data_IF_080403234809
#
_entry.id   IF_080403234809
#
_cell.length_a   1.000
_cell.length_b   1.000
_cell.length_c   1.000
_cell.angle_alpha   90.00
_cell.angle_beta   90.00
_cell.angle_gamma   90.00
#
_symmetry.space_group_name_H-M   'P 1'
#
loop_
_entity.id
_entity.type
_entity.pdbx_description
1 polymer ?
#
# COMPACT_ATOMS: atom_id res chain seq x y z
N UNK A 1 -5.71 20.24 20.39
CA UNK A 1 -6.42 19.36 19.62
C UNK A 1 -5.84 19.31 18.33
N UNK A 2 -5.37 18.49 17.75
CA UNK A 2 -4.08 17.93 16.54
C UNK A 2 -4.84 17.61 15.25
N UNK A 3 -6.33 17.83 14.93
CA UNK A 3 -7.18 17.57 14.28
C UNK A 3 -7.96 18.74 13.62
N UNK A 4 -7.77 19.67 13.62
CA UNK A 4 -8.29 20.94 13.34
C UNK A 4 -7.74 21.90 12.12
N UNK A 5 -6.60 21.54 12.13
CA UNK A 5 -5.05 22.60 11.20
C UNK A 5 -5.40 21.71 10.12
N UNK A 6 -5.25 22.26 9.00
CA UNK A 6 -6.16 21.53 7.41
C UNK A 6 -4.29 21.75 7.20
N UNK A 7 -3.30 22.57 7.50
CA UNK A 7 -2.00 21.97 7.25
C UNK A 7 -1.20 20.76 7.53
N UNK A 8 -2.01 20.47 9.08
CA UNK A 8 -1.04 18.71 9.56
C UNK A 8 -2.06 17.89 8.43
N UNK A 9 -3.25 17.83 8.25
CA UNK A 9 -4.00 16.91 7.39
C UNK A 9 -3.39 16.18 6.29
N UNK A 10 -2.68 18.07 5.23
CA UNK A 10 -2.22 17.89 3.85
C UNK A 10 -0.94 17.69 4.17
N UNK A 11 0.29 17.99 5.25
CA UNK A 11 1.17 17.04 5.62
C UNK A 11 1.10 15.63 5.50
N UNK A 12 0.06 15.33 6.32
CA UNK A 12 0.38 13.95 6.61
C UNK A 12 -0.29 12.99 4.97
N UNK A 13 -1.46 13.62 4.16
CA UNK A 13 -2.02 13.14 2.87
C UNK A 13 -0.60 13.04 2.02
N UNK A 14 0.63 13.66 1.96
CA UNK A 14 1.71 14.03 0.93
C UNK A 14 2.48 12.99 1.45
N UNK A 15 2.66 12.84 2.61
CA UNK A 15 3.47 11.59 2.97
C UNK A 15 3.40 10.69 3.18
N UNK A 16 1.71 10.27 3.22
CA UNK A 16 0.86 9.12 3.01
C UNK A 16 0.91 8.58 1.42
N UNK A 17 0.97 9.44 0.26
CA UNK A 17 0.93 9.57 -1.05
C UNK A 17 2.11 9.16 -1.01
N UNK A 18 3.66 9.76 -0.60
CA UNK A 18 4.71 9.01 -0.82
C UNK A 18 5.04 7.53 -0.68
N UNK A 19 4.66 7.17 0.68
CA UNK A 19 4.58 5.96 1.34
C UNK A 19 3.89 4.96 0.68
N UNK A 20 2.46 5.49 0.48
CA UNK A 20 1.54 4.85 -1.02
C UNK A 20 2.37 4.21 -2.24
N UNK A 21 2.94 5.14 -2.77
CA UNK A 21 3.64 5.45 -4.13
C UNK A 21 5.04 4.26 -3.98
N UNK A 22 5.76 4.46 -2.65
CA UNK A 22 6.86 3.29 -2.69
C UNK A 22 6.64 2.10 -2.64
N UNK A 23 5.38 1.65 -1.54
CA UNK A 23 4.76 0.49 -1.32
C UNK A 23 4.16 -0.64 -2.42
N UNK A 24 3.55 0.38 -3.38
CA UNK A 24 2.55 -0.34 -4.35
C UNK A 24 3.88 -0.93 -5.37
N UNK A 25 5.07 0.02 -5.53
CA UNK A 25 6.05 0.23 -6.35
C UNK A 25 7.17 -1.28 -6.03
N UNK A 26 7.04 -1.61 -4.71
CA UNK A 26 8.24 -2.42 -3.73
C UNK A 26 6.76 -3.60 -3.86
N UNK A 27 6.06 -3.50 -3.80
CA UNK A 27 5.14 -4.68 -4.10
C UNK A 27 4.98 -5.38 -5.09
N UNK A 28 4.89 -4.66 -5.95
CA UNK A 28 5.39 -5.46 -7.48
C UNK A 28 6.35 -5.80 -7.70
N UNK A 29 7.45 -5.37 -7.30
CA UNK A 29 8.76 -5.81 -7.57
C UNK A 29 9.64 -7.12 -6.83
N UNK A 30 8.90 -7.09 -5.81
CA UNK A 30 9.43 -8.35 -5.30
C UNK A 30 8.31 -9.37 -4.60
N UNK A 31 7.47 -9.27 -4.80
CA UNK A 31 6.18 -10.63 -5.11
C UNK A 31 6.60 -11.28 -6.88
N UNK A 32 7.11 -10.86 -7.65
CA UNK A 32 6.97 -10.80 -9.00
C UNK A 32 8.77 -11.40 -8.76
N UNK A 33 9.62 -11.31 -7.66
CA UNK A 33 10.74 -12.46 -7.92
C UNK A 33 10.81 -12.90 -6.35
N UNK A 34 9.35 -13.25 -5.79
CA UNK A 34 9.25 -14.10 -4.64
C UNK A 34 10.46 -13.68 -4.01
N UNK A 35 10.66 -12.57 -3.32
CA UNK A 35 11.55 -12.02 -2.82
C UNK A 35 11.02 -11.49 -1.26
N UNK A 36 11.13 -12.79 -0.53
CA UNK A 36 9.85 -13.04 1.12
C UNK A 36 10.41 -11.68 2.03
N UNK A 37 11.71 -12.09 1.91
CA UNK A 37 12.43 -10.69 2.96
C UNK A 37 12.39 -8.89 2.91
N UNK A 38 12.38 -9.18 1.63
CA UNK A 38 11.81 -7.53 0.87
C UNK A 38 10.77 -6.94 0.95
N UNK A 39 9.95 -7.93 0.41
CA UNK A 39 8.67 -8.33 0.88
C UNK A 39 7.66 -7.79 2.01
N UNK A 40 8.57 -8.50 3.07
CA UNK A 40 7.79 -8.58 4.18
C UNK A 40 8.13 -7.02 5.04
N UNK A 41 9.49 -6.13 4.55
CA UNK A 41 10.13 -5.32 4.70
C UNK A 41 8.39 -3.97 4.01
N UNK A 42 8.95 -4.33 2.87
CA UNK A 42 7.53 -3.47 2.14
C UNK A 42 6.35 -3.26 2.85
N UNK A 43 5.70 -4.19 3.44
CA UNK A 43 4.41 -4.54 4.54
C UNK A 43 4.66 -3.81 5.57
N UNK A 44 5.76 -3.62 6.00
CA UNK A 44 5.92 -3.72 7.90
C UNK A 44 6.19 -1.95 7.62
N UNK A 45 6.21 -1.77 6.70
CA UNK A 45 6.27 -0.14 6.85
C UNK A 45 5.24 0.43 6.19
N UNK A 46 3.84 0.19 5.95
CA UNK A 46 3.07 0.26 5.07
C UNK A 46 1.81 0.26 6.20
N UNK A 47 1.88 -0.79 6.92
CA UNK A 47 0.97 -1.48 7.68
C UNK A 47 0.80 -0.50 8.69
N UNK A 48 1.12 -0.04 9.42
CA UNK A 48 0.71 1.37 10.31
C UNK A 48 -0.14 2.29 9.96
N UNK A 49 0.74 3.08 8.37
CA UNK A 49 -0.70 3.85 7.75
C UNK A 49 -1.69 3.60 7.46
N UNK A 50 -2.00 2.36 6.74
CA UNK A 50 -3.22 1.47 5.97
C UNK A 50 -4.29 0.93 7.42
N UNK A 51 -3.19 0.81 8.38
CA UNK A 51 -4.53 1.01 9.52
C UNK A 51 -5.17 1.86 9.86
N UNK A 52 -3.99 3.01 10.06
CA UNK A 52 -4.80 4.86 10.56
C UNK A 52 -5.51 5.00 9.53
N UNK A 53 -5.73 4.88 8.10
CA UNK A 53 -6.38 5.14 7.60
C UNK A 53 -7.75 4.11 7.09
N UNK A 54 -7.72 2.89 8.06
CA UNK A 54 -8.79 2.04 7.97
C UNK A 54 -8.88 1.29 6.74
N UNK A 55 -7.81 1.02 6.16
CA UNK A 55 -7.63 0.72 4.49
C UNK A 55 -7.34 -1.10 5.17
N UNK A 56 -7.99 -1.52 5.72
CA UNK A 56 -7.91 -3.32 5.51
C UNK A 56 -7.46 -4.08 4.00
N UNK A 57 -8.44 -3.94 3.54
CA UNK A 57 -8.03 -4.49 2.25
C UNK A 57 -6.69 -4.52 1.65
N UNK A 58 -5.79 -3.78 1.93
CA UNK A 58 -4.28 -3.45 1.31
C UNK A 58 -3.86 -4.26 2.57
N UNK A 59 -3.96 -4.44 3.80
CA UNK A 59 -3.16 -5.19 4.91
C UNK A 59 -3.77 -6.99 4.39
N UNK A 60 -5.55 -7.08 4.21
CA UNK A 60 -5.69 -8.45 4.14
C UNK A 60 -4.78 -8.97 2.28
N UNK A 61 -4.65 -8.27 1.35
CA UNK A 61 -4.17 -7.99 0.14
C UNK A 61 -2.85 -8.67 0.78
N UNK A 62 -2.16 -8.21 1.08
CA UNK A 62 -0.54 -7.81 1.50
C UNK A 62 -0.61 -9.47 2.54
N UNK A 63 -1.79 -9.42 3.15
CA UNK A 63 -1.39 -11.23 3.56
C UNK A 63 -1.70 -12.21 2.82
N UNK A 64 -2.83 -11.78 2.01
CA UNK A 64 -3.11 -13.36 0.84
C UNK A 64 -1.68 -13.13 0.49
N UNK A 65 -0.69 -12.34 -0.55
CA UNK A 65 0.45 -12.28 -1.32
C UNK A 65 1.91 -12.78 -0.48
N UNK A 66 1.75 -13.00 0.46
CA UNK A 66 2.77 -13.75 1.43
C UNK A 66 2.38 -15.26 1.33
N UNK A 67 1.26 -15.67 1.61
CA UNK A 67 0.75 -17.16 1.20
C UNK A 67 1.31 -17.60 -0.56
N UNK A 68 1.00 -16.76 -1.43
CA UNK A 68 1.74 -16.76 -2.44
C UNK A 68 2.95 -17.17 -2.88
N UNK A 69 3.84 -16.11 -2.19
CA UNK A 69 5.25 -16.46 -1.94
C UNK A 69 5.40 -18.32 -1.23
N UNK A 70 4.49 -18.15 0.02
CA UNK A 70 5.12 -18.95 0.64
C UNK A 70 4.67 -20.26 -0.26
N UNK A 71 3.36 -20.53 -0.71
CA UNK A 71 2.85 -21.70 -1.48
C UNK A 71 3.33 -21.87 -2.62
N UNK A 72 4.10 -20.93 -2.92
CA UNK A 72 4.72 -21.42 -4.42
C UNK A 72 4.10 -21.28 -5.54
N UNK A 73 2.79 -20.43 -5.45
CA UNK A 73 1.54 -20.15 -6.33
C UNK A 73 2.15 -19.98 -7.62
N UNK A 74 1.46 -20.49 -8.80
CA UNK A 74 1.98 -20.03 -10.17
C UNK A 74 1.40 -18.31 -10.49
N UNK A 75 2.72 -18.19 -11.83
CA UNK A 75 2.85 -16.46 -12.16
C UNK A 75 1.59 -16.01 -12.28
N UNK A 76 0.48 -16.62 -12.62
CA UNK A 76 -0.98 -16.47 -12.81
C UNK A 76 -1.57 -15.24 -11.24
N UNK A 77 -1.16 -15.89 -10.25
CA UNK A 77 -1.51 -15.87 -8.94
C UNK A 77 -0.97 -14.49 -8.90
N UNK A 78 0.60 -14.12 -8.64
CA UNK A 78 1.45 -13.10 -8.55
C UNK A 78 0.88 -11.91 -9.20
N UNK A 79 0.69 -12.18 -10.31
CA UNK A 79 -0.27 -10.81 -11.81
C UNK A 79 -1.08 -10.84 -10.64
N UNK A 80 -2.02 -11.46 -10.73
CA UNK A 80 -3.63 -11.32 -10.05
C UNK A 80 -3.41 -10.53 -8.83
N UNK A 81 -2.92 -10.64 -7.93
CA UNK A 81 -2.49 -9.87 -6.86
C UNK A 81 -2.19 -9.00 -6.98
N UNK A 82 -0.94 -8.30 -7.97
CA UNK A 82 -0.20 -6.72 -8.20
C UNK A 82 -1.47 -6.27 -8.67
N UNK A 83 -2.27 -6.38 -9.76
CA UNK A 83 -3.61 -5.68 -10.45
C UNK A 83 -4.27 -5.49 -9.54
N UNK A 84 -4.31 -6.50 -8.26
CA UNK A 84 -5.30 -5.92 -6.99
C UNK A 84 -5.00 -4.70 -6.37
N UNK A 85 -3.41 -4.99 -5.85
CA UNK A 85 -2.70 -4.15 -5.27
C UNK A 85 -2.69 -2.64 -5.84
N UNK A 86 -2.14 -2.59 -6.88
CA UNK A 86 -2.33 -1.66 -7.72
C UNK A 86 -3.60 -0.76 -7.74
N UNK A 87 -4.55 -1.50 -8.35
CA UNK A 87 -5.76 -0.96 -8.68
C UNK A 87 -5.97 -0.25 -7.16
N UNK A 88 -6.07 -1.00 -5.88
CA UNK A 88 -6.21 -0.60 -4.46
C UNK A 88 -5.89 0.52 -3.85
N UNK A 89 -4.17 0.64 -4.23
CA UNK A 89 -3.23 1.84 -4.09
C UNK A 89 -3.82 2.75 -4.72
N UNK A 90 -4.06 2.99 -6.54
CA UNK A 90 -4.38 3.99 -6.94
C UNK A 90 -5.77 4.78 -6.68
N UNK A 91 -6.56 3.42 -6.26
CA UNK A 91 -7.48 4.55 -5.54
C UNK A 91 -7.41 5.33 -4.68
N UNK A 92 -6.35 4.89 -3.20
CA UNK A 92 -5.87 5.78 -1.87
C UNK A 92 -5.63 6.43 -2.17
N UNK A 93 -4.49 6.38 -3.46
CA UNK A 93 -3.51 7.69 -3.92
C UNK A 93 -4.49 8.61 -4.04
N UNK A 94 -5.34 8.68 -5.24
CA UNK A 94 -6.16 9.71 -6.23
C UNK A 94 -7.21 10.36 -4.25
N UNK A 95 -7.44 9.70 -3.27
CA UNK A 95 -8.10 10.10 -2.52
C UNK A 95 -7.14 11.50 -1.98
N UNK A 96 -5.90 10.80 -1.60
CA UNK A 96 -4.90 11.36 -0.80
C UNK A 96 -4.39 12.83 -1.87
N UNK A 97 -4.53 12.23 -2.78
CA UNK A 97 -4.03 13.65 -3.41
C UNK A 97 -5.17 14.74 -3.99
N UNK A 98 -6.73 14.22 -3.83
CA UNK A 98 -7.44 15.11 -3.71
C UNK A 98 -7.79 16.42 -2.12
N UNK A 99 -7.46 15.06 -1.29
CA UNK A 99 -7.64 16.18 -0.23
C UNK A 99 -6.00 17.07 0.21
N UNK A 100 -5.08 16.65 -0.49
CA UNK A 100 -3.78 17.63 -0.85
C UNK A 100 -4.13 19.11 -1.63
N UNK A 101 -5.17 18.89 -2.34
CA UNK A 101 -5.00 19.75 -3.66
C UNK A 101 -6.30 20.16 -3.57
N UNK A 102 -6.80 20.68 -2.62
CA UNK A 102 -7.85 21.03 -2.37
C UNK A 102 -6.97 22.42 -1.55
N UNK A 103 -7.30 23.82 -2.13
CA UNK A 103 -7.43 25.21 -1.40
C UNK A 103 -8.34 25.41 -1.26
#
# INVERSE_FOLDING_TARGET
MLYGDEKYIKEFAEAAIISFTEFKTNYSLFLQKRDEENFRRAGHKIKPVAQMLGLNSIVDEYENAKKIIWEEKPDSDIQSSIIKMDKTCNQVLNELENISSNE
#
